data_IF_806582951060
#
_entry.id   IF_806582951060
#
_cell.length_a   1.000
_cell.length_b   1.000
_cell.length_c   1.000
_cell.angle_alpha   90.00
_cell.angle_beta   90.00
_cell.angle_gamma   90.00
#
_symmetry.space_group_name_H-M   'P 1'
#
loop_
_entity.id
_entity.type
_entity.pdbx_description
1 polymer ?
#
# COMPACT_ATOMS: atom_id res chain seq x y z
N UNK A 1 6.55 3.65 17.10
CA UNK A 1 5.54 2.90 16.10
C UNK A 1 6.54 2.90 15.19
N UNK A 2 6.09 1.54 14.22
CA UNK A 2 6.98 1.71 12.91
C UNK A 2 6.48 1.82 11.83
N UNK A 3 6.92 2.42 11.02
CA UNK A 3 6.51 2.85 9.52
C UNK A 3 7.01 2.01 8.34
N UNK A 4 5.61 1.69 7.87
CA UNK A 4 6.07 1.01 6.80
C UNK A 4 5.16 1.54 5.58
N UNK A 5 5.61 0.82 4.58
CA UNK A 5 4.24 1.53 2.99
C UNK A 5 4.38 -0.01 2.28
N UNK A 6 3.27 0.50 1.11
CA UNK A 6 2.27 -0.42 0.20
C UNK A 6 3.07 0.87 -1.25
N UNK A 7 3.43 -0.23 -2.10
CA UNK A 7 3.70 0.32 -3.37
C UNK A 7 3.25 -0.31 -4.49
N UNK A 8 1.87 -0.16 -5.10
CA UNK A 8 1.62 -0.57 -6.47
C UNK A 8 2.21 0.59 -7.82
N UNK A 9 3.14 -0.14 -8.65
CA UNK A 9 3.65 0.82 -9.66
C UNK A 9 3.13 -0.06 -10.90
N UNK A 10 2.26 1.27 -11.29
CA UNK A 10 1.40 0.20 -12.98
C UNK A 10 2.69 1.46 -13.86
N UNK A 11 2.62 0.37 -15.24
CA UNK A 11 3.35 1.43 -16.37
C UNK A 11 2.78 2.31 -17.16
N UNK A 12 1.27 2.68 -17.62
CA UNK A 12 0.41 2.75 -17.92
C UNK A 12 -0.19 3.57 -16.64
N UNK A 13 -0.58 2.75 -16.07
CA UNK A 13 -1.25 2.71 -15.02
C UNK A 13 -1.04 3.64 -13.86
N UNK A 14 -1.81 4.27 -12.63
CA UNK A 14 -1.02 5.17 -11.45
C UNK A 14 -0.05 4.18 -11.06
N UNK A 15 0.83 5.11 -10.43
CA UNK A 15 1.68 4.57 -9.25
C UNK A 15 0.48 5.06 -7.76
N UNK A 16 0.58 3.76 -7.04
CA UNK A 16 0.35 4.06 -5.72
C UNK A 16 1.25 4.29 -4.73
N UNK A 17 1.23 4.88 -3.86
CA UNK A 17 2.35 4.74 -2.52
C UNK A 17 1.64 4.71 -1.15
N UNK A 18 1.07 4.17 -0.06
CA UNK A 18 0.86 4.34 1.01
C UNK A 18 2.05 4.31 2.07
N UNK A 19 2.02 5.50 2.77
CA UNK A 19 2.46 5.24 4.04
C UNK A 19 1.43 4.95 5.21
N UNK A 20 2.21 3.80 5.84
CA UNK A 20 1.45 3.27 6.99
C UNK A 20 2.05 3.56 8.36
N UNK A 21 1.59 3.77 9.64
CA UNK A 21 2.14 3.97 11.04
C UNK A 21 1.65 2.48 12.00
N UNK A 22 2.56 1.30 12.60
CA UNK A 22 1.89 0.55 13.59
C UNK A 22 1.94 1.07 14.72
N UNK A 23 1.03 1.16 16.03
CA UNK A 23 1.93 1.84 17.24
C UNK A 23 1.55 0.42 17.83
N UNK A 24 2.71 -0.13 18.69
CA UNK A 24 2.61 -1.43 19.24
C UNK A 24 2.07 -1.68 20.48
N UNK A 25 1.52 -0.66 21.11
CA UNK A 25 0.98 0.07 22.43
C UNK A 25 -0.60 -0.03 22.29
N UNK A 26 -1.04 0.96 21.60
CA UNK A 26 -2.92 0.79 21.12
C UNK A 26 -3.11 -0.67 20.29
N UNK A 27 -1.55 -0.99 19.37
CA UNK A 27 -2.68 -2.03 18.13
C UNK A 27 -3.07 -1.54 17.46
N UNK A 28 -2.93 -0.34 17.17
CA UNK A 28 -3.95 0.53 16.30
C UNK A 28 -2.27 0.40 14.87
N UNK A 29 -3.43 0.65 13.65
CA UNK A 29 -2.50 1.09 13.04
C UNK A 29 -3.01 2.47 11.99
N UNK A 30 -2.50 2.87 11.40
CA UNK A 30 -2.89 4.69 11.53
C UNK A 30 -1.86 5.24 9.84
N UNK A 31 -3.10 5.13 8.86
CA UNK A 31 -2.29 5.89 7.67
C UNK A 31 -2.35 7.20 7.37
N UNK A 32 -0.77 7.73 7.05
CA UNK A 32 0.05 8.71 7.41
C UNK A 32 -0.10 9.68 6.24
N UNK A 33 0.15 8.93 5.42
CA UNK A 33 -0.16 9.65 3.92
C UNK A 33 -0.34 8.95 2.84
N UNK A 34 0.25 9.32 1.85
CA UNK A 34 -0.30 8.85 0.09
C UNK A 34 0.47 9.69 -0.88
N UNK A 35 0.92 8.78 -2.08
CA UNK A 35 0.82 9.41 -3.37
C UNK A 35 0.30 8.62 -4.72
N UNK A 36 -0.50 9.59 -5.09
CA UNK A 36 -1.22 8.40 -6.04
C UNK A 36 -0.76 9.91 -7.66
N UNK A 37 -0.32 9.46 -8.42
CA UNK A 37 -0.23 9.57 -9.69
C UNK A 37 -0.25 8.74 -11.20
N UNK A 38 -0.69 9.59 -11.77
CA UNK A 38 -0.34 8.66 -13.27
C UNK A 38 0.59 9.63 -14.63
N UNK A 39 0.89 8.78 -15.57
CA UNK A 39 1.68 9.55 -16.79
C UNK A 39 2.87 10.22 -16.26
N UNK A 40 3.53 9.51 -15.37
CA UNK A 40 4.91 10.04 -14.72
C UNK A 40 5.99 9.30 -15.49
N UNK A 41 7.31 9.58 -14.97
CA UNK A 41 8.49 8.76 -15.34
C UNK A 41 8.43 8.05 -14.40
N UNK A 42 9.55 6.85 -14.10
CA UNK A 42 10.01 6.25 -13.17
C UNK A 42 10.78 7.25 -12.03
N UNK A 43 11.48 7.82 -12.74
CA UNK A 43 12.25 9.28 -11.96
C UNK A 43 11.66 9.94 -11.15
N UNK A 44 10.15 10.77 -11.80
CA UNK A 44 9.08 11.58 -11.18
C UNK A 44 8.79 10.45 -9.95
N UNK A 45 8.54 9.19 -10.08
CA UNK A 45 7.69 8.57 -9.04
C UNK A 45 8.96 8.28 -7.97
N UNK A 46 9.95 8.34 -8.09
CA UNK A 46 11.13 7.60 -7.71
C UNK A 46 11.24 8.85 -6.51
N UNK A 47 11.08 10.50 -7.34
CA UNK A 47 11.40 11.58 -6.18
C UNK A 47 10.23 11.44 -5.28
N UNK A 48 9.11 11.14 -5.03
CA UNK A 48 8.02 11.66 -4.91
C UNK A 48 7.90 10.45 -3.58
N UNK A 49 8.28 9.63 -3.86
CA UNK A 49 8.94 8.13 -3.11
C UNK A 49 9.60 8.61 -2.00
N UNK A 50 11.25 8.73 -2.46
CA UNK A 50 11.92 9.32 -1.51
C UNK A 50 11.96 10.24 -0.48
N UNK A 51 10.91 11.11 -0.76
CA UNK A 51 10.57 13.12 -0.33
C UNK A 51 9.67 12.20 0.83
N UNK A 52 8.74 11.22 0.67
CA UNK A 52 7.84 11.02 1.72
C UNK A 52 8.54 9.19 2.70
N UNK A 53 10.03 8.82 2.31
CA UNK A 53 10.28 8.08 2.71
C UNK A 53 11.63 8.87 3.91
N UNK A 54 11.54 10.20 3.56
CA UNK A 54 12.75 11.05 4.41
C UNK A 54 11.72 11.79 5.28
N UNK A 55 10.72 12.22 5.30
CA UNK A 55 9.21 12.72 5.60
C UNK A 55 8.71 12.01 6.60
N UNK A 56 8.86 10.71 6.48
CA UNK A 56 8.24 9.52 7.31
C UNK A 56 9.35 8.76 8.52
N UNK A 57 10.22 8.91 7.92
CA UNK A 57 11.62 7.30 8.12
C UNK A 57 10.84 6.18 8.29
N UNK A 58 10.83 5.82 6.92
CA UNK A 58 10.05 4.50 6.58
C UNK A 58 10.94 3.20 6.35
N UNK A 59 10.55 2.00 7.58
CA UNK A 59 11.62 0.75 7.84
C UNK A 59 11.24 0.10 6.61
N UNK A 60 9.77 -0.46 5.73
CA UNK A 60 9.87 -1.20 4.94
C UNK A 60 8.64 -0.45 3.76
N UNK A 61 9.20 -1.14 2.28
CA UNK A 61 8.32 -0.89 1.66
C UNK A 61 7.81 -1.85 0.96
N UNK A 62 6.72 -2.72 0.88
CA UNK A 62 6.52 -3.55 -0.02
C UNK A 62 5.49 -3.48 -1.70
N UNK A 63 6.26 -4.13 -1.95
CA UNK A 63 5.88 -4.10 -3.65
C UNK A 63 5.79 -5.77 -3.76
N UNK A 64 4.45 -5.18 -5.17
CA UNK A 64 4.62 -6.97 -5.86
C UNK A 64 5.84 -7.56 -6.85
N UNK A 65 5.55 -8.35 -6.14
CA UNK A 65 7.39 -9.80 -6.60
C UNK A 65 7.10 -9.70 -8.01
N UNK A 66 6.19 -9.64 -8.52
CA UNK A 66 5.91 -9.42 -10.10
C UNK A 66 6.81 -8.22 -10.49
N UNK A 67 7.18 -6.74 -9.78
CA UNK A 67 7.99 -5.91 -10.53
C UNK A 67 8.98 -5.64 -10.10
N UNK A 68 9.78 -6.86 -10.58
CA UNK A 68 11.53 -7.42 -10.28
C UNK A 68 12.44 -5.85 -11.26
N UNK A 69 11.71 -5.74 -12.21
CA UNK A 69 12.50 -4.65 -13.16
C UNK A 69 12.54 -3.31 -12.28
N UNK A 70 11.47 -3.22 -11.83
CA UNK A 70 11.41 -1.62 -10.99
C UNK A 70 11.96 -1.93 -9.74
N UNK A 71 11.39 -3.14 -9.17
CA UNK A 71 12.64 -3.21 -8.08
C UNK A 71 14.06 -2.41 -8.36
N UNK A 72 14.84 -3.43 -9.45
CA UNK A 72 15.80 -3.46 -9.83
C UNK A 72 16.28 -2.30 -9.64
N UNK A 73 15.59 -1.39 -10.91
CA UNK A 73 16.15 0.20 -11.26
C UNK A 73 15.84 1.16 -10.15
N UNK A 74 14.71 1.05 -8.79
CA UNK A 74 14.89 1.70 -7.96
C UNK A 74 15.88 1.91 -6.53
N UNK A 75 16.34 0.37 -7.08
CA UNK A 75 17.37 -0.10 -5.86
C UNK A 75 18.90 0.46 -6.77
N UNK A 76 19.14 0.32 -7.76
CA UNK A 76 20.56 0.57 -8.08
C UNK A 76 20.72 2.57 -8.98
N UNK A 77 19.56 2.78 -8.85
CA UNK A 77 19.21 3.83 -9.47
C UNK A 77 18.51 5.33 -8.78
N UNK A 78 17.89 4.90 -7.86
CA UNK A 78 17.24 5.79 -6.73
C UNK A 78 17.09 5.88 -5.40
N UNK A 79 18.07 4.54 -5.22
CA UNK A 79 18.18 4.29 -3.79
C UNK A 79 16.68 4.48 -2.75
N UNK A 80 16.11 3.25 -3.19
CA UNK A 80 14.85 2.96 -3.08
C UNK A 80 14.77 1.38 -2.48
N UNK A 81 15.01 0.90 -1.55
CA UNK A 81 14.59 -1.01 -1.06
C UNK A 81 13.85 -1.28 -1.23
N UNK A 82 13.28 -1.65 -1.70
CA UNK A 82 11.76 -2.70 -1.35
C UNK A 82 12.16 -3.96 -0.84
N UNK A 83 10.63 -4.34 -0.35
CA UNK A 83 10.22 -5.99 0.15
C UNK A 83 9.37 -6.63 -0.59
N UNK A 84 9.56 -8.12 -0.58
CA UNK A 84 8.56 -8.38 -1.58
C UNK A 84 7.07 -8.38 -0.46
N UNK A 85 5.72 -8.24 -1.43
CA UNK A 85 5.11 -8.20 -0.65
C UNK A 85 4.11 -9.65 -0.43
N UNK A 86 2.94 -9.71 0.22
CA UNK A 86 2.14 -10.82 0.04
C UNK A 86 1.35 -10.71 -0.42
N UNK A 87 0.78 -11.70 -1.72
CA UNK A 87 -0.02 -11.33 -2.59
C UNK A 87 -1.45 -12.01 -2.87
N UNK A 88 -2.05 -13.23 -1.75
CA UNK A 88 -3.10 -13.43 -1.61
C UNK A 88 -4.25 -12.02 -2.00
N UNK A 89 -5.13 -12.31 -2.92
CA UNK A 89 -6.16 -11.34 -3.12
C UNK A 89 -7.14 -11.49 -2.05
N UNK A 90 -7.82 -12.92 -2.17
CA UNK A 90 -8.36 -13.35 -1.07
C UNK A 90 -7.94 -13.07 0.67
N UNK A 91 -7.34 -13.83 1.32
CA UNK A 91 -6.44 -13.30 2.25
C UNK A 91 -6.34 -12.16 2.57
N UNK A 92 -5.87 -11.37 1.99
CA UNK A 92 -5.05 -9.64 1.96
C UNK A 92 -6.51 -8.67 2.33
N UNK A 93 -7.94 -9.51 1.46
CA UNK A 93 -8.39 -8.72 1.38
C UNK A 93 -9.47 -8.52 2.56
N UNK A 94 -9.73 -10.15 2.86
CA UNK A 94 -10.07 -10.43 4.43
C UNK A 94 -9.26 -9.89 5.42
N UNK A 95 -7.61 -9.83 5.74
CA UNK A 95 -7.22 -9.03 6.29
C UNK A 95 -7.55 -7.77 6.44
N UNK A 96 -7.50 -6.90 5.67
CA UNK A 96 -7.59 -5.56 5.57
C UNK A 96 -9.20 -5.42 6.36
N UNK A 97 -10.22 -5.79 5.35
CA UNK A 97 -11.49 -5.86 6.46
C UNK A 97 -11.51 -5.93 7.78
N UNK A 98 -10.93 -7.14 8.26
CA UNK A 98 -10.91 -7.18 9.54
C UNK A 98 -10.23 -6.04 10.54
N UNK A 99 -9.16 -5.56 9.93
CA UNK A 99 -8.88 -4.18 10.74
C UNK A 99 -9.43 -3.28 10.78
N UNK A 100 -9.89 -2.71 9.42
CA UNK A 100 -11.54 -2.25 9.57
C UNK A 100 -12.42 -2.06 10.27
N UNK A 101 -13.19 -3.04 10.24
CA UNK A 101 -14.27 -3.58 11.12
C UNK A 101 -14.00 -3.57 12.40
N UNK A 102 -12.91 -3.81 12.98
CA UNK A 102 -12.31 -3.42 14.37
C UNK A 102 -12.18 -2.15 14.56
N UNK A 103 -11.82 -1.38 13.77
CA UNK A 103 -11.86 -0.04 14.37
C UNK A 103 -10.52 0.28 14.96
N UNK A 104 -9.40 -0.69 14.13
CA UNK A 104 -7.85 -0.80 14.02
C UNK A 104 -6.91 0.58 12.68
N UNK A 105 -7.62 1.23 12.44
CA UNK A 105 -7.39 1.65 10.94
C UNK A 105 -7.76 3.10 11.08
N UNK A 106 -6.78 3.90 11.86
CA UNK A 106 -6.99 5.50 11.65
C UNK A 106 -6.58 5.84 10.43
N UNK A 107 -7.24 7.25 9.79
CA UNK A 107 -6.73 7.58 8.38
C UNK A 107 -6.76 9.31 8.23
N UNK A 108 -5.44 9.58 8.51
CA UNK A 108 -4.88 10.97 8.43
C UNK A 108 -6.01 11.62 7.33
N UNK A 109 -6.71 12.91 7.42
CA UNK A 109 -7.65 13.50 6.88
C UNK A 109 -6.70 13.94 5.19
N UNK A 110 -5.49 14.05 5.40
CA UNK A 110 -4.76 14.25 4.01
C UNK A 110 -4.65 13.28 3.19
N UNK A 111 -5.13 11.99 3.59
CA UNK A 111 -5.13 10.81 2.73
C UNK A 111 -6.50 10.69 1.98
N UNK A 112 -6.63 11.28 1.30
CA UNK A 112 -7.68 11.46 0.28
C UNK A 112 -8.51 10.33 -0.59
N UNK A 113 -7.56 10.08 -1.54
CA UNK A 113 -7.54 8.77 -2.17
C UNK A 113 -7.65 7.62 -1.55
N UNK A 114 -7.03 7.12 -0.61
CA UNK A 114 -7.40 6.05 0.58
C UNK A 114 -8.79 6.12 0.95
N UNK A 115 -9.08 7.49 1.46
CA UNK A 115 -10.45 6.96 1.51
C UNK A 115 -11.46 6.78 1.31
N UNK A 116 -11.30 7.69 -0.12
CA UNK A 116 -12.21 7.18 -1.81
C UNK A 116 -12.08 6.08 -1.78
N UNK A 117 -11.10 5.56 -1.61
CA UNK A 117 -11.00 4.21 -1.95
C UNK A 117 -11.39 3.34 -0.77
N UNK A 118 -11.35 3.30 -0.10
CA UNK A 118 -11.84 2.06 1.34
C UNK A 118 -13.82 2.36 1.16
N UNK A 119 -14.43 3.95 1.33
CA UNK A 119 -15.69 3.95 1.13
C UNK A 119 -16.20 3.03 -0.58
N UNK A 120 -15.61 2.87 -1.92
CA UNK A 120 -15.60 2.69 -2.83
C UNK A 120 -15.48 1.33 -2.85
N UNK A 121 -14.43 0.96 -2.42
CA UNK A 121 -14.15 -0.74 -2.38
C UNK A 121 -14.90 -1.63 -1.28
N UNK A 122 -15.66 -2.33 -1.33
CA UNK A 122 -15.97 -3.58 -0.67
C UNK A 122 -15.35 -4.09 0.01
N UNK A 123 -14.77 -4.18 0.96
CA UNK A 123 -13.20 -5.02 1.18
C UNK A 123 -14.27 -6.25 1.68
N UNK A 124 -15.01 -7.19 1.00
CA UNK A 124 -15.61 -8.31 1.46
C UNK A 124 -14.74 -9.31 0.66
N UNK A 125 -14.26 -10.69 1.16
CA UNK A 125 -14.02 -11.37 0.84
C UNK A 125 -14.49 -12.72 -0.23
N UNK A 126 -16.22 -11.88 -0.44
CA UNK A 126 -16.71 -13.28 -1.13
C UNK A 126 -16.57 -13.01 -2.64
N UNK A 127 -16.45 -13.82 -3.34
CA UNK A 127 -15.78 -14.06 -4.68
C UNK A 127 -16.55 -13.61 -5.33
N UNK A 128 -17.66 -13.44 -5.35
CA UNK A 128 -18.75 -12.53 -6.19
C UNK A 128 -18.59 -11.13 -6.33
N UNK A 129 -18.40 -10.91 -4.89
CA UNK A 129 -17.89 -8.99 -4.78
C UNK A 129 -16.41 -8.88 -5.71
N UNK A 130 -15.79 -9.45 -5.35
CA UNK A 130 -14.46 -9.37 -6.21
C UNK A 130 -14.09 -9.25 -7.34
N UNK A 131 -15.13 -10.03 -7.82
CA UNK A 131 -15.03 -9.88 -9.41
C UNK A 131 -16.11 -8.88 -10.13
N UNK A 132 -16.53 -7.67 -9.44
CA UNK A 132 -17.21 -6.85 -9.43
C UNK A 132 -16.32 -5.65 -9.17
N UNK A 133 -14.62 -5.63 -9.39
CA UNK A 133 -13.82 -4.61 -8.97
C UNK A 133 -14.24 -3.49 -9.91
N UNK A 134 -14.18 -1.97 -9.64
CA UNK A 134 -14.07 -1.32 -10.53
C UNK A 134 -12.69 -1.24 -11.78
N UNK A 135 -13.20 -1.89 -12.94
CA UNK A 135 -12.06 -1.98 -13.68
C UNK A 135 -11.11 -0.59 -13.71
N UNK A 136 -9.86 -0.95 -13.21
CA UNK A 136 -8.30 -0.65 -13.51
C UNK A 136 -8.41 1.05 -13.19
N UNK A 137 -9.21 1.79 -11.91
CA UNK A 137 -8.93 3.01 -11.69
C UNK A 137 -8.24 3.23 -10.71
N UNK A 138 -7.73 4.71 -10.81
CA UNK A 138 -6.55 4.73 -9.34
C UNK A 138 -7.53 4.38 -8.17
N UNK A 139 -8.65 4.13 -7.95
CA UNK A 139 -9.14 3.57 -6.67
C UNK A 139 -8.26 2.02 -6.35
N UNK A 140 -8.37 1.38 -7.16
CA UNK A 140 -8.25 -0.31 -7.15
C UNK A 140 -6.36 -0.41 -7.00
N UNK A 141 -5.72 0.68 -7.86
CA UNK A 141 -4.20 0.70 -7.02
C UNK A 141 -4.03 1.06 -5.81
N UNK A 142 -4.93 1.74 -5.35
CA UNK A 142 -4.75 2.66 -4.28
C UNK A 142 -4.80 1.06 -2.85
N UNK A 143 -5.99 0.43 -3.11
CA UNK A 143 -6.34 -0.46 -2.96
C UNK A 143 -5.15 -1.83 -2.70
N UNK A 144 -4.84 -1.95 -4.00
CA UNK A 144 -3.77 -2.91 -3.91
C UNK A 144 -2.05 -2.95 -3.10
N UNK A 145 -1.97 -1.13 -2.88
CA UNK A 145 -1.09 -0.53 -2.30
C UNK A 145 -1.03 -0.74 -0.95
N UNK A 146 -2.52 -0.48 -0.29
CA UNK A 146 -2.59 -0.89 1.08
C UNK A 146 -3.31 -2.11 1.32
N UNK A 147 -3.55 -2.98 0.57
CA UNK A 147 -2.76 -4.88 0.60
C UNK A 147 -1.77 -5.13 1.17
N UNK A 148 -1.10 -4.85 0.16
CA UNK A 148 0.35 -5.08 -0.04
C UNK A 148 0.92 -4.37 1.59
N UNK A 149 0.65 -3.43 2.14
CA UNK A 149 1.32 -2.79 2.88
C UNK A 149 0.91 -3.90 4.44
N UNK A 150 -0.44 -3.67 4.34
CA UNK A 150 -1.05 -4.08 5.97
C UNK A 150 -1.04 -5.67 6.02
N UNK A 151 -0.81 -6.50 4.69
CA UNK A 151 -0.79 -8.19 4.79
C UNK A 151 0.59 -8.35 4.79
N UNK A 152 1.18 -7.98 4.39
CA UNK A 152 2.71 -7.51 4.15
C UNK A 152 3.21 -8.08 6.04
N UNK A 153 2.77 -6.44 6.72
CA UNK A 153 3.50 -5.97 7.69
C UNK A 153 3.21 -7.07 8.31
N UNK A 154 1.94 -7.89 8.90
CA UNK A 154 1.08 -8.59 9.61
C UNK A 154 1.93 -9.85 9.39
N UNK A 155 1.51 -10.26 8.55
CA UNK A 155 2.82 -11.45 8.82
C UNK A 155 4.02 -11.55 8.95
N UNK A 156 4.89 -10.67 8.62
CA UNK A 156 5.72 -10.59 8.67
C UNK A 156 6.42 -10.33 10.04
N UNK A 157 5.58 -9.77 10.92
CA UNK A 157 5.46 -9.89 12.65
C UNK A 157 5.42 -10.84 13.30
N UNK A 158 4.55 -11.50 12.62
CA UNK A 158 3.74 -13.22 13.01
C UNK A 158 4.72 -14.38 12.66
N UNK A 159 5.28 -14.24 11.53
CA UNK A 159 6.46 -15.06 10.97
C UNK A 159 6.98 -15.62 11.70
N UNK A 160 7.60 -16.17 13.14
CA UNK A 160 8.42 -16.66 13.62
C UNK A 160 7.87 -18.11 13.90
#
# INVERSE_FOLDING_TARGET
MDVFAGLDVGYRDPTAFCVLGYDWDSEKYYLLDEYLDAEKTTEQHATEIRRLMEKWDIDYIFIDSAAQQTRFDFAQNYDITTTNAKKSVLDGIAHVAGIVDNDNLFIDQRCKESLSCLDQYQWDPNPNLAREKPKHNMASHMADALRYALYSFETSTTGF
#
